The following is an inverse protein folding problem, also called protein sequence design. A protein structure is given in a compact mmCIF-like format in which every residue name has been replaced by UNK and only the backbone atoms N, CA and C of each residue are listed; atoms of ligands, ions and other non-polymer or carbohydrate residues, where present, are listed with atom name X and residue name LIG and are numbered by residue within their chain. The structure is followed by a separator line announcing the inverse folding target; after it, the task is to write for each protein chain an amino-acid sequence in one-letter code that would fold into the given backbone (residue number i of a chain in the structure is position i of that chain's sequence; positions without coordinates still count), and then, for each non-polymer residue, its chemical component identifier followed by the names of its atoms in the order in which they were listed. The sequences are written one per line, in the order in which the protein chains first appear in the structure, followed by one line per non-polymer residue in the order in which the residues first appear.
data_IF_633056027154
#
_entry.id   IF_633056027154
#
_cell.length_a   1.000
_cell.length_b   1.000
_cell.length_c   1.000
_cell.angle_alpha   90.00
_cell.angle_beta   90.00
_cell.angle_gamma   90.00
#
_symmetry.space_group_name_H-M   'P 1'
#
loop_
_entity.id
_entity.type
_entity.pdbx_description
1 polymer ?
#
# COMPACT_ATOMS: atom_id res chain seq x y z
N UNK A 1 49.37 37.02 -66.95
CA UNK A 1 48.34 37.38 -65.54
C UNK A 1 48.58 35.66 -64.46
N UNK A 2 49.60 35.69 -64.11
CA UNK A 2 50.06 34.52 -63.35
C UNK A 2 50.02 34.84 -62.54
N UNK A 3 50.43 36.40 -61.76
CA UNK A 3 51.29 37.07 -60.85
C UNK A 3 49.68 36.58 -59.32
N UNK A 4 49.11 37.01 -59.77
CA UNK A 4 47.35 36.74 -58.62
C UNK A 4 47.02 35.38 -57.76
N UNK A 5 47.70 34.10 -59.00
CA UNK A 5 47.28 32.74 -58.70
C UNK A 5 47.84 32.59 -57.26
N UNK A 6 49.21 32.79 -56.53
CA UNK A 6 49.53 32.72 -55.27
C UNK A 6 48.95 33.43 -53.84
N UNK A 7 48.13 34.39 -54.58
CA UNK A 7 47.10 35.36 -53.56
C UNK A 7 45.90 34.57 -53.48
N UNK A 8 45.66 33.77 -54.22
CA UNK A 8 44.34 33.03 -54.35
C UNK A 8 44.16 32.03 -53.78
N UNK A 9 45.65 31.01 -53.77
CA UNK A 9 46.02 30.11 -52.93
C UNK A 9 46.01 29.96 -51.82
N UNK A 10 46.39 30.93 -51.51
CA UNK A 10 46.24 32.09 -49.71
C UNK A 10 45.09 32.28 -49.16
N UNK A 11 44.23 32.61 -49.80
CA UNK A 11 43.36 33.02 -49.54
C UNK A 11 42.12 31.81 -49.26
N UNK A 12 42.30 30.59 -50.27
CA UNK A 12 41.41 29.49 -50.23
C UNK A 12 42.14 28.78 -49.37
N UNK A 13 43.25 28.60 -48.90
CA UNK A 13 43.99 27.97 -47.63
C UNK A 13 43.91 28.75 -45.96
N UNK A 14 43.06 30.07 -46.34
CA UNK A 14 43.06 30.88 -44.82
C UNK A 14 41.32 30.18 -45.13
N UNK A 15 40.65 30.11 -45.99
CA UNK A 15 39.03 30.04 -46.08
C UNK A 15 38.96 28.70 -45.73
N UNK A 16 39.75 27.16 -46.23
CA UNK A 16 39.78 26.11 -45.51
C UNK A 16 39.83 26.26 -44.06
N UNK A 17 40.85 26.88 -43.79
CA UNK A 17 41.74 26.24 -42.09
C UNK A 17 40.58 27.28 -41.15
N UNK A 18 39.54 28.30 -41.76
CA UNK A 18 38.89 29.07 -40.74
C UNK A 18 37.53 28.31 -40.54
N UNK A 19 37.35 27.68 -41.64
CA UNK A 19 36.43 26.42 -41.80
C UNK A 19 36.47 25.38 -41.02
N UNK A 20 37.41 24.88 -40.99
CA UNK A 20 37.64 23.59 -40.26
C UNK A 20 37.74 24.12 -38.67
N UNK A 21 38.27 25.27 -38.33
CA UNK A 21 38.50 25.88 -36.89
C UNK A 21 37.04 25.78 -36.70
N UNK A 22 36.12 26.59 -37.17
CA UNK A 22 34.55 26.71 -36.77
C UNK A 22 33.60 25.50 -36.36
N UNK A 23 34.37 24.34 -37.15
CA UNK A 23 33.64 22.94 -37.14
C UNK A 23 34.31 22.21 -35.78
N UNK A 24 35.84 22.43 -35.72
CA UNK A 24 35.58 22.03 -34.84
C UNK A 24 35.44 22.22 -33.23
N UNK A 25 35.35 23.86 -33.20
CA UNK A 25 35.04 24.30 -31.80
C UNK A 25 33.12 24.51 -31.67
N UNK A 26 32.47 23.53 -32.86
CA UNK A 26 30.76 23.62 -32.52
C UNK A 26 30.17 22.41 -31.80
N UNK A 27 31.09 21.57 -31.94
CA UNK A 27 31.60 19.67 -31.46
C UNK A 27 30.41 19.62 -29.55
N UNK A 28 30.96 20.57 -29.15
CA UNK A 28 31.19 20.64 -27.70
C UNK A 28 29.42 20.83 -26.74
N UNK A 29 28.31 21.15 -26.99
CA UNK A 29 27.64 21.81 -26.29
C UNK A 29 26.58 20.67 -25.50
N UNK A 30 27.03 19.85 -24.40
CA UNK A 30 26.14 18.69 -23.91
C UNK A 30 24.84 19.54 -23.82
N UNK A 31 23.93 18.84 -24.58
CA UNK A 31 22.16 18.93 -23.86
C UNK A 31 22.08 18.27 -22.88
N UNK A 32 21.62 18.94 -22.06
CA UNK A 32 20.42 18.32 -20.64
C UNK A 32 19.40 18.86 -20.95
N UNK A 33 18.55 17.60 -20.59
CA UNK A 33 17.33 17.29 -20.62
C UNK A 33 16.69 17.67 -18.84
N UNK A 34 16.30 18.76 -18.88
CA UNK A 34 15.89 18.76 -17.39
C UNK A 34 14.13 19.18 -17.16
N UNK A 35 13.67 18.91 -15.92
CA UNK A 35 11.66 18.67 -15.37
C UNK A 35 11.82 20.04 -14.83
N UNK A 36 11.07 20.51 -14.36
CA UNK A 36 10.55 21.34 -13.18
C UNK A 36 10.36 20.79 -12.10
N UNK A 37 10.43 20.98 -11.07
CA UNK A 37 10.43 20.49 -9.24
C UNK A 37 9.34 21.16 -8.90
N UNK A 38 8.16 20.15 -8.82
CA UNK A 38 7.44 20.58 -7.70
C UNK A 38 7.11 20.01 -6.69
N UNK A 39 6.66 20.71 -5.53
CA UNK A 39 6.37 20.57 -4.44
C UNK A 39 4.99 19.81 -3.69
N UNK A 40 4.73 18.34 -3.88
CA UNK A 40 3.61 17.81 -3.59
C UNK A 40 3.63 17.11 -1.98
N UNK A 41 2.68 17.34 -1.43
CA UNK A 41 2.25 15.81 -0.20
C UNK A 41 2.37 14.20 -0.53
N UNK A 42 4.22 14.38 0.16
CA UNK A 42 3.80 12.64 -0.08
C UNK A 42 3.45 11.78 1.55
N UNK A 43 2.66 10.74 1.31
CA UNK A 43 2.05 10.01 2.31
C UNK A 43 2.41 8.83 2.43
N UNK A 44 3.42 8.18 3.26
CA UNK A 44 3.53 6.77 3.13
C UNK A 44 2.73 6.42 4.36
N UNK A 45 1.77 5.04 3.51
CA UNK A 45 0.68 4.63 4.58
C UNK A 45 1.54 3.01 4.82
N UNK A 46 1.74 2.67 5.91
CA UNK A 46 1.60 1.23 6.50
C UNK A 46 0.86 0.68 6.66
N UNK A 47 0.47 -0.50 6.12
CA UNK A 47 -0.41 -1.57 6.07
C UNK A 47 -0.30 -2.56 7.43
N UNK A 48 -0.84 -2.12 8.47
CA UNK A 48 -0.61 -3.47 9.84
C UNK A 48 -2.13 -4.29 9.43
N UNK A 49 -1.89 -5.47 9.42
CA UNK A 49 -2.94 -6.05 9.63
C UNK A 49 -3.04 -6.88 10.99
N UNK A 50 -4.04 -6.81 11.54
CA UNK A 50 -4.73 -7.34 13.38
C UNK A 50 -5.41 -8.31 12.98
N UNK A 51 -5.60 -8.89 13.82
CA UNK A 51 -6.74 -9.68 13.98
C UNK A 51 -8.00 -8.83 15.52
N UNK A 52 -9.12 -9.01 14.50
CA UNK A 52 -10.21 -8.54 15.25
C UNK A 52 -10.76 -9.20 16.85
N UNK A 53 -11.13 -8.94 17.71
CA UNK A 53 -11.52 -10.20 18.99
C UNK A 53 -12.73 -9.53 18.91
N UNK A 54 -13.46 -9.96 19.87
CA UNK A 54 -14.41 -9.38 20.64
C UNK A 54 -14.32 -8.58 22.30
N UNK A 55 -15.10 -7.69 22.38
CA UNK A 55 -14.58 -6.83 23.58
C UNK A 55 -15.05 -7.50 24.74
N UNK A 56 -15.99 -8.72 24.40
CA UNK A 56 -16.73 -9.37 25.49
C UNK A 56 -16.84 -10.38 25.04
N UNK A 57 -16.40 -11.88 25.46
CA UNK A 57 -16.45 -13.34 25.24
C UNK A 57 -16.59 -14.27 26.45
N UNK A 58 -18.07 -14.62 26.67
CA UNK A 58 -18.68 -15.27 27.87
C UNK A 58 -18.73 -16.75 27.24
N UNK A 59 -18.41 -17.96 28.03
CA UNK A 59 -18.43 -19.54 27.89
C UNK A 59 -20.02 -19.67 28.93
N UNK A 60 -20.97 -20.02 28.29
CA UNK A 60 -21.93 -19.71 28.97
C UNK A 60 -21.98 -21.85 29.08
N UNK A 61 -22.13 -21.98 30.46
CA UNK A 61 -22.40 -23.48 30.49
C UNK A 61 -23.24 -23.93 31.85
N UNK A 62 -23.50 -25.42 32.20
CA UNK A 62 -24.13 -25.41 33.12
C UNK A 62 -23.30 -25.60 34.24
N UNK A 63 -23.71 -25.40 35.60
CA UNK A 63 -23.60 -26.15 36.92
C UNK A 63 -23.68 -27.32 37.33
N UNK A 64 -24.63 -27.70 37.11
CA UNK A 64 -25.36 -29.01 36.81
C UNK A 64 -25.31 -30.05 35.72
N UNK A 65 -24.99 -31.54 36.12
CA UNK A 65 -25.29 -32.18 35.00
C UNK A 65 -26.53 -32.96 35.45
N UNK A 66 -27.31 -33.34 33.86
CA UNK A 66 -28.36 -32.91 33.35
C UNK A 66 -28.86 -33.07 31.84
N UNK A 67 -29.84 -33.56 31.28
CA UNK A 67 -30.23 -33.73 29.82
C UNK A 67 -30.87 -32.25 29.77
N UNK A 68 -31.11 -31.79 28.45
CA UNK A 68 -31.39 -30.64 28.34
C UNK A 68 -33.01 -30.53 27.95
N UNK A 69 -33.90 -30.01 28.52
CA UNK A 69 -35.43 -30.65 28.49
C UNK A 69 -35.66 -28.94 27.48
N UNK A 70 -35.33 -27.95 27.40
CA UNK A 70 -35.80 -27.28 26.67
C UNK A 70 -34.88 -26.02 26.12
N UNK A 71 -34.50 -25.63 24.94
CA UNK A 71 -33.75 -24.51 24.50
C UNK A 71 -34.50 -23.20 23.66
N UNK A 72 -34.02 -22.45 24.59
CA UNK A 72 -34.46 -21.01 24.20
C UNK A 72 -33.69 -19.72 23.58
N UNK A 73 -32.55 -20.37 23.58
CA UNK A 73 -31.75 -19.59 22.44
C UNK A 73 -30.61 -20.54 21.30
N UNK A 74 -30.60 -20.33 20.41
CA UNK A 74 -30.04 -20.62 19.25
C UNK A 74 -28.68 -19.86 18.61
N UNK A 75 -27.79 -20.73 17.96
CA UNK A 75 -27.30 -19.41 17.57
C UNK A 75 -26.94 -18.39 16.26
N UNK A 76 -26.45 -17.13 17.28
CA UNK A 76 -26.83 -15.95 16.63
C UNK A 76 -28.47 -15.52 16.79
N UNK A 77 -29.17 -15.94 17.88
CA UNK A 77 -29.57 -15.32 18.84
C UNK A 77 -29.09 -14.14 19.82
N UNK A 78 -29.73 -13.18 19.58
CA UNK A 78 -29.48 -11.96 20.47
C UNK A 78 -29.98 -12.39 21.78
N UNK A 79 -28.76 -12.67 23.27
CA UNK A 79 -29.79 -12.72 24.68
C UNK A 79 -28.81 -11.25 25.43
N UNK A 80 -30.14 -11.17 26.23
CA UNK A 80 -29.80 -9.79 27.31
C UNK A 80 -29.50 -11.15 28.50
N UNK A 81 -28.57 -10.38 29.68
CA UNK A 81 -28.20 -10.72 31.00
C UNK A 81 -29.64 -11.04 31.91
N UNK A 82 -29.57 -12.86 32.18
CA UNK A 82 -30.24 -12.62 32.95
C UNK A 82 -31.41 -13.72 32.29
N UNK A 83 -31.06 -13.57 30.95
CA UNK A 83 -32.43 -14.52 30.29
C UNK A 83 -32.01 -16.10 29.99
N UNK A 84 -33.09 -16.68 30.33
CA UNK A 84 -32.80 -18.23 30.38
C UNK A 84 -32.42 -19.02 29.00
N UNK A 85 -31.30 -19.35 28.80
CA UNK A 85 -30.87 -19.77 27.52
C UNK A 85 -31.22 -21.44 27.69
N UNK A 86 -31.46 -21.52 28.75
CA UNK A 86 -31.56 -23.31 28.61
C UNK A 86 -32.09 -23.91 29.60
N UNK A 87 -32.75 -24.98 29.68
CA UNK A 87 -33.88 -25.56 30.90
C UNK A 87 -33.09 -26.99 31.18
N UNK A 88 -32.51 -27.61 32.01
CA UNK A 88 -32.04 -28.31 32.44
C UNK A 88 -33.33 -29.36 32.93
N UNK A 89 -33.54 -31.03 32.93
CA UNK A 89 -34.39 -31.45 33.20
C UNK A 89 -34.58 -31.78 34.87
N UNK A 90 -35.49 -31.30 35.34
CA UNK A 90 -35.13 -31.09 36.98
C UNK A 90 -35.62 -32.77 37.73
N UNK A 91 -35.90 -33.84 37.01
CA UNK A 91 -36.78 -35.06 37.61
C UNK A 91 -35.81 -35.61 38.38
N UNK A 92 -34.28 -35.58 38.46
CA UNK A 92 -32.93 -36.16 39.00
C UNK A 92 -33.17 -35.06 40.55
N UNK A 93 -32.84 -33.93 39.82
CA UNK A 93 -32.91 -32.82 41.29
C UNK A 93 -34.07 -32.70 41.90
N UNK A 94 -35.71 -32.97 41.51
CA UNK A 94 -36.89 -32.66 42.31
C UNK A 94 -36.71 -34.44 43.68
N UNK A 95 -36.33 -35.38 42.92
CA UNK A 95 -36.13 -36.74 43.44
C UNK A 95 -35.38 -36.52 44.43
N UNK A 96 -34.26 -35.50 44.54
CA UNK A 96 -32.70 -35.94 45.90
C UNK A 96 -33.50 -35.20 47.05
N UNK A 97 -34.65 -33.83 46.82
CA UNK A 97 -34.59 -32.81 47.45
C UNK A 97 -36.00 -33.27 48.44
N UNK A 98 -36.30 -34.02 48.48
CA UNK A 98 -37.77 -34.59 48.97
C UNK A 98 -36.84 -35.67 50.16
#
# INVERSE_FOLDING_TARGET
MKRFLPWLIVIAGLLLIAFVVRQLRTSGAATYQSANVTRGQITQAVTATGTLNPVVNVQVGSQVSGNISKLFADFNSQVKAGQVVAQIDPALFQATVT
#
